data_IF_638387338825
#
_entry.id   IF_638387338825
#
_cell.length_a   1.000
_cell.length_b   1.000
_cell.length_c   1.000
_cell.angle_alpha   90.00
_cell.angle_beta   90.00
_cell.angle_gamma   90.00
#
_symmetry.space_group_name_H-M   'P 1'
#
loop_
_entity.id
_entity.type
_entity.pdbx_description
1 polymer ?
#
# COMPACT_ATOMS: atom_id res chain seq x y z
N UNK A 1 -7.33 14.90 -7.11
CA UNK A 1 -8.34 13.95 -8.85
C UNK A 1 -7.86 12.56 -8.21
N UNK A 2 -8.58 11.30 -8.99
CA UNK A 2 -8.24 10.44 -8.93
C UNK A 2 -7.08 10.21 -10.26
N UNK A 3 -6.01 9.26 -10.04
CA UNK A 3 -5.64 8.39 -11.33
C UNK A 3 -5.75 7.43 -11.94
N UNK A 4 -6.58 7.56 -12.80
CA UNK A 4 -6.60 6.36 -13.84
C UNK A 4 -5.99 5.70 -14.80
N UNK A 5 -5.89 3.90 -14.71
CA UNK A 5 -4.78 3.66 -15.88
C UNK A 5 -3.34 3.50 -15.17
N UNK A 6 -3.58 3.66 -13.85
CA UNK A 6 -1.82 3.61 -12.95
C UNK A 6 -1.48 1.91 -13.23
N UNK A 7 -2.75 0.94 -12.92
CA UNK A 7 -2.32 -0.04 -13.06
C UNK A 7 -1.66 -1.20 -11.83
N UNK A 8 -1.80 0.04 -10.70
CA UNK A 8 -1.56 -0.27 -9.35
C UNK A 8 -2.61 -0.24 -8.63
N UNK A 9 -4.07 -0.06 -8.94
CA UNK A 9 -5.35 -0.28 -8.08
C UNK A 9 -5.53 -1.45 -8.21
N UNK A 10 -6.08 -2.26 -7.04
CA UNK A 10 -6.17 -3.90 -7.02
C UNK A 10 -4.90 -4.61 -6.47
N UNK A 11 -3.75 -4.04 -6.75
CA UNK A 11 -2.64 -4.73 -6.55
C UNK A 11 -2.47 -5.31 -5.10
N UNK A 12 -2.24 -6.65 -4.47
CA UNK A 12 -2.10 -7.01 -3.56
C UNK A 12 -0.37 -7.24 -3.14
N UNK A 13 -0.21 -6.73 -1.99
CA UNK A 13 1.60 -6.63 -1.62
C UNK A 13 1.41 -6.78 -0.28
N UNK A 14 2.82 -7.73 -0.15
CA UNK A 14 2.84 -7.65 1.71
C UNK A 14 3.48 -6.43 2.08
N UNK A 15 2.91 -5.52 3.42
CA UNK A 15 2.95 -4.19 4.36
C UNK A 15 4.58 -3.56 4.23
N UNK A 16 5.79 -4.93 3.87
CA UNK A 16 6.98 -4.57 4.23
C UNK A 16 7.70 -4.19 3.33
N UNK A 17 7.64 -5.01 2.45
CA UNK A 17 7.88 -5.14 0.80
C UNK A 17 7.30 -3.69 0.46
N UNK A 18 6.10 -3.60 0.42
CA UNK A 18 5.36 -2.45 0.16
C UNK A 18 5.87 -0.89 0.52
N UNK A 19 6.13 -0.94 1.88
CA UNK A 19 6.63 0.27 2.47
C UNK A 19 8.04 0.24 2.27
N UNK A 20 9.29 -0.14 2.09
CA UNK A 20 10.01 -0.35 1.95
C UNK A 20 10.45 0.48 -0.04
N UNK A 21 9.46 -0.47 -0.54
CA UNK A 21 9.68 -0.06 -1.86
C UNK A 21 8.93 1.23 -2.25
N UNK A 22 8.33 2.00 -1.55
CA UNK A 22 7.12 3.21 -1.66
C UNK A 22 8.63 4.35 -0.55
N UNK A 23 9.15 4.11 0.14
CA UNK A 23 10.08 4.80 0.55
C UNK A 23 11.25 5.17 0.18
N UNK A 24 12.03 3.81 -0.63
CA UNK A 24 12.80 3.80 -1.41
C UNK A 24 12.60 4.79 -2.46
N UNK A 25 11.06 5.14 -3.11
CA UNK A 25 11.09 6.32 -4.31
C UNK A 25 10.56 7.63 -3.89
N UNK A 26 10.47 7.70 -2.85
CA UNK A 26 10.54 9.20 -1.99
C UNK A 26 8.97 9.31 -1.78
N UNK A 27 8.19 8.61 -1.40
CA UNK A 27 6.81 8.57 -0.87
C UNK A 27 7.10 8.02 0.73
N UNK A 28 6.49 8.88 1.55
CA UNK A 28 6.34 8.81 2.90
C UNK A 28 4.81 8.16 3.42
N UNK A 29 5.46 7.11 4.45
CA UNK A 29 4.27 6.61 5.46
C UNK A 29 3.80 7.84 6.32
N UNK A 30 2.50 8.34 5.65
CA UNK A 30 1.72 9.24 6.46
C UNK A 30 1.43 8.97 7.70
N UNK A 31 1.74 9.84 8.81
CA UNK A 31 1.58 9.94 10.07
C UNK A 31 -0.01 9.67 10.52
N UNK A 32 -0.69 9.23 9.78
CA UNK A 32 -2.79 8.67 10.55
C UNK A 32 -2.26 7.16 10.92
N UNK A 33 -2.69 7.19 11.97
CA UNK A 33 -2.52 5.81 13.01
C UNK A 33 -4.05 4.95 12.22
N UNK A 34 -3.71 4.26 11.39
CA UNK A 34 -5.14 3.82 11.14
C UNK A 34 -4.60 1.74 10.71
N UNK A 35 -4.55 1.10 11.92
CA UNK A 35 -4.73 -0.63 11.84
C UNK A 35 -5.30 -1.07 10.73
N UNK A 36 -6.12 -0.48 9.88
CA UNK A 36 -6.95 -0.72 8.88
C UNK A 36 -6.72 -0.59 7.52
N UNK A 37 -5.15 0.38 7.25
CA UNK A 37 -4.72 0.90 6.20
C UNK A 37 -3.36 2.16 6.10
N UNK A 38 -2.66 1.91 5.02
CA UNK A 38 -1.78 2.63 5.08
C UNK A 38 -1.89 3.59 4.01
N UNK A 39 -1.13 4.70 4.27
CA UNK A 39 -0.91 5.55 3.57
C UNK A 39 0.15 5.87 2.99
N UNK A 40 0.35 6.43 1.53
CA UNK A 40 2.08 6.66 1.15
C UNK A 40 1.67 8.16 0.73
N UNK A 41 2.48 9.18 1.34
CA UNK A 41 2.38 10.26 0.19
C UNK A 41 3.47 10.42 -0.25
N UNK A 42 3.70 11.80 -1.60
CA UNK A 42 5.06 12.01 -1.99
C UNK A 42 4.61 13.32 -2.26
N UNK A 43 5.53 14.52 -1.44
CA UNK A 43 5.28 15.60 -1.80
C UNK A 43 5.75 16.06 -3.19
N UNK A 44 5.06 16.75 -3.68
CA UNK A 44 5.11 17.92 -4.86
C UNK A 44 5.74 19.26 -4.81
N UNK A 45 6.55 19.70 -5.26
CA UNK A 45 7.01 21.00 -4.91
C UNK A 45 5.82 21.97 -5.85
N UNK A 46 5.24 23.02 -5.28
CA UNK A 46 4.65 23.66 -5.52
C UNK A 46 5.06 25.70 -5.59
N UNK A 47 5.30 25.49 -7.07
CA UNK A 47 5.40 27.49 -7.01
C UNK A 47 5.04 28.23 -6.62
N UNK A 48 3.44 27.99 -5.92
CA UNK A 48 2.42 28.59 -5.17
C UNK A 48 2.80 29.14 -3.76
N UNK A 49 2.86 30.49 -2.96
CA UNK A 49 3.09 30.23 -1.75
C UNK A 49 1.59 29.65 -1.07
N UNK A 50 1.90 28.78 0.08
CA UNK A 50 1.20 28.09 0.76
C UNK A 50 0.18 27.20 0.08
N UNK A 51 0.68 26.78 -0.70
CA UNK A 51 -0.27 25.34 -1.81
C UNK A 51 1.01 24.36 -1.46
N UNK A 52 0.47 22.85 -1.18
CA UNK A 52 1.04 21.83 -1.46
C UNK A 52 0.38 20.98 -2.21
N UNK A 53 1.32 20.55 -3.11
CA UNK A 53 0.57 19.01 -4.30
C UNK A 53 0.96 17.79 -3.54
N UNK A 54 0.46 17.18 -3.53
CA UNK A 54 0.83 15.53 -3.38
C UNK A 54 0.43 14.63 -4.14
N UNK A 55 1.11 13.50 -4.12
CA UNK A 55 0.53 12.14 -4.38
C UNK A 55 0.49 11.58 -3.66
N UNK A 56 -0.93 10.87 -3.43
CA UNK A 56 -1.47 9.48 -2.86
C UNK A 56 -1.52 8.43 -3.05
N UNK A 57 -0.85 7.17 -2.17
CA UNK A 57 -1.01 5.98 -2.34
C UNK A 57 -1.51 5.30 -1.18
N UNK A 58 -2.81 4.98 -1.28
CA UNK A 58 -3.60 4.04 -0.23
C UNK A 58 -3.43 2.58 -0.63
N UNK A 59 -4.13 1.66 0.32
CA UNK A 59 -4.16 0.36 0.60
C UNK A 59 -4.85 0.25 2.55
N UNK A 60 -5.46 -0.86 1.57
CA UNK A 60 -6.37 -1.51 3.24
C UNK A 60 -5.82 -2.81 2.72
N UNK A 61 -5.73 -2.92 4.55
CA UNK A 61 -5.37 -4.12 4.85
C UNK A 61 -6.61 -5.24 4.69
N UNK A 62 -6.35 -6.32 4.20
CA UNK A 62 -7.16 -7.76 3.47
C UNK A 62 -7.00 -8.88 4.70
N UNK A 63 -5.89 -8.79 5.32
CA UNK A 63 -5.35 -9.75 6.30
C UNK A 63 -4.28 -9.09 7.27
N UNK A 64 -3.37 -10.06 8.04
CA UNK A 64 -2.78 -9.25 9.33
C UNK A 64 -3.36 -7.75 9.78
N UNK A 65 -2.29 -7.13 9.91
CA UNK A 65 -2.02 -6.06 11.00
C UNK A 65 -1.29 -5.25 10.59
N UNK A 66 -1.68 -4.13 10.32
CA UNK A 66 -0.22 -2.77 9.69
C UNK A 66 0.72 -2.49 10.95
N UNK A 67 0.06 -2.27 12.14
CA UNK A 67 1.01 -2.00 13.48
C UNK A 67 2.15 -3.59 13.91
N UNK A 68 1.59 -4.52 13.72
CA UNK A 68 2.68 -5.55 13.51
C UNK A 68 3.38 -5.77 12.28
N UNK A 69 2.89 -5.28 11.53
CA UNK A 69 3.93 -5.40 10.28
C UNK A 69 3.98 -6.71 9.41
N UNK A 70 2.89 -7.55 9.62
CA UNK A 70 2.67 -8.79 9.04
C UNK A 70 1.24 -8.28 7.66
N UNK A 71 0.79 -7.38 7.78
CA UNK A 71 -0.61 -7.44 6.80
C UNK A 71 -0.76 -7.45 5.52
N UNK A 72 -1.32 -7.46 4.57
CA UNK A 72 -1.50 -7.81 3.41
C UNK A 72 -2.44 -6.30 3.10
N UNK A 73 -1.67 -5.71 1.92
CA UNK A 73 -2.42 -4.60 1.51
C UNK A 73 -2.96 -4.88 0.40
N UNK A 74 -4.51 -4.07 -0.13
CA UNK A 74 -4.68 -4.22 -1.21
C UNK A 74 -5.01 -2.74 -1.46
N UNK A 75 -3.70 -2.30 -2.66
CA UNK A 75 -3.54 -1.07 -2.74
C UNK A 75 -5.17 -0.65 -3.27
N UNK A 76 -5.72 1.17 -3.76
CA UNK A 76 -6.62 1.83 -4.16
C UNK A 76 -5.70 2.38 -5.29
N UNK A 77 -6.67 3.31 -5.97
CA UNK A 77 -6.28 4.04 -7.11
C UNK A 77 -5.65 5.41 -6.47
N UNK A 78 -4.60 5.68 -6.48
CA UNK A 78 -3.70 7.19 -6.59
C UNK A 78 -4.39 7.83 -6.49
N UNK A 79 -4.25 9.13 -5.76
CA UNK A 79 -4.90 10.28 -5.78
C UNK A 79 -3.74 11.19 -6.05
N UNK A 80 -4.73 12.51 -6.90
CA UNK A 80 -3.90 14.09 -6.97
C UNK A 80 -4.19 14.57 -6.08
N UNK A 81 -3.42 15.18 -5.12
CA UNK A 81 -4.26 16.09 -3.83
C UNK A 81 -3.51 17.62 -4.21
N UNK A 82 -3.80 18.34 -3.45
CA UNK A 82 -3.54 19.60 -3.09
C UNK A 82 -3.76 20.34 -1.29
N UNK A 83 -3.26 20.75 -1.11
CA UNK A 83 -3.45 21.35 0.58
C UNK A 83 -2.87 22.82 0.47
N UNK A 84 -3.99 23.66 0.94
CA UNK A 84 -3.97 24.93 1.11
C UNK A 84 -3.47 25.54 2.64
N UNK A 85 -2.36 25.60 2.78
CA UNK A 85 -2.68 26.20 4.01
C UNK A 85 -2.58 27.60 4.27
N UNK A 86 -3.09 28.15 5.55
CA UNK A 86 -3.66 27.39 7.04
C UNK A 86 -4.37 26.38 6.89
N UNK A 87 -5.60 26.72 6.09
CA UNK A 87 -7.17 26.33 6.39
C UNK A 87 -7.59 25.39 5.63
N UNK A 88 -7.08 24.92 4.69
CA UNK A 88 -7.67 24.20 3.53
C UNK A 88 -8.59 24.67 2.65
N UNK A 89 -8.90 26.11 2.69
CA UNK A 89 -10.09 26.18 1.74
C UNK A 89 -9.63 26.82 0.63
N UNK A 90 -10.10 26.45 -0.55
CA UNK A 90 -10.29 26.82 -1.93
C UNK A 90 -10.90 27.76 -2.09
N UNK A 91 -10.39 28.95 -2.37
CA UNK A 91 -10.61 29.81 -2.92
C UNK A 91 -11.12 30.15 -4.77
N UNK A 92 -12.27 29.79 -4.70
CA UNK A 92 -12.62 29.56 -6.13
C UNK A 92 -12.18 29.88 -7.08
N UNK A 93 -11.48 29.14 -8.15
CA UNK A 93 -11.39 29.39 -9.47
C UNK A 93 -10.81 28.00 -10.13
N UNK A 94 -11.45 27.41 -11.13
CA UNK A 94 -12.02 26.43 -11.91
C UNK A 94 -10.16 25.60 -11.25
N UNK A 95 -10.55 24.55 -10.42
CA UNK A 95 -9.25 24.11 -9.36
C UNK A 95 -9.13 22.60 -10.46
N UNK A 96 -8.01 22.78 -11.34
CA UNK A 96 -7.45 21.30 -12.29
C UNK A 96 -6.11 21.41 -12.21
N UNK A 97 -5.39 20.28 -12.58
CA UNK A 97 -4.39 20.05 -12.04
C UNK A 97 -4.08 20.57 -13.65
N UNK A 98 -2.80 20.96 -13.57
CA UNK A 98 -2.23 20.45 -15.26
C UNK A 98 -1.99 19.66 -15.81
N UNK A 99 -1.97 19.45 -17.34
CA UNK A 99 -1.90 18.29 -17.73
C UNK A 99 -0.02 17.75 -17.70
N UNK A 100 0.77 18.76 -17.51
CA UNK A 100 2.49 18.29 -16.89
C UNK A 100 2.01 17.42 -15.27
N UNK A 101 1.59 17.92 -14.95
CA UNK A 101 1.76 17.94 -13.45
C UNK A 101 0.93 16.37 -13.24
N UNK A 102 -0.52 16.09 -14.10
CA UNK A 102 -0.95 14.62 -13.66
C UNK A 102 -0.07 13.65 -14.77
N UNK A 103 0.74 14.02 -15.79
CA UNK A 103 1.29 13.15 -16.05
C UNK A 103 2.71 12.67 -15.13
N UNK A 104 3.27 13.99 -14.67
CA UNK A 104 4.58 13.91 -13.86
C UNK A 104 4.10 12.88 -12.76
N UNK A 105 2.60 13.30 -12.20
CA UNK A 105 2.28 12.26 -11.21
C UNK A 105 2.14 11.03 -11.21
N UNK A 106 1.29 10.51 -12.75
CA UNK A 106 2.00 9.18 -13.04
C UNK A 106 2.79 8.47 -13.67
N UNK A 107 3.63 9.21 -13.90
CA UNK A 107 5.57 8.75 -14.15
C UNK A 107 6.20 8.50 -12.89
N UNK A 108 5.67 9.43 -11.76
CA UNK A 108 5.65 8.63 -10.48
C UNK A 108 5.58 7.93 -9.91
N UNK A 109 4.31 7.13 -10.07
CA UNK A 109 3.61 6.32 -9.64
C UNK A 109 3.96 5.19 -10.10
N UNK A 110 4.19 5.15 -11.55
CA UNK A 110 4.71 3.77 -12.71
C UNK A 110 5.85 3.21 -11.81
N UNK A 111 7.15 4.36 -11.54
CA UNK A 111 8.42 3.80 -10.93
C UNK A 111 7.94 3.07 -9.92
N UNK A 112 6.67 2.81 -8.79
CA UNK A 112 6.49 2.00 -7.99
C UNK A 112 5.32 0.85 -8.62
N UNK A 113 4.80 1.08 -9.55
CA UNK A 113 4.02 0.17 -10.41
C UNK A 113 4.23 -0.97 -11.00
N UNK A 114 5.28 -0.92 -11.51
CA UNK A 114 5.91 -2.43 -11.77
C UNK A 114 7.14 -3.02 -10.61
N UNK A 115 7.49 -2.40 -9.73
CA UNK A 115 8.05 -3.35 -8.64
C UNK A 115 6.59 -3.79 -7.97
N UNK A 116 6.14 -3.36 -7.65
CA UNK A 116 4.90 -3.85 -6.97
C UNK A 116 4.13 -4.97 -7.76
N UNK A 117 3.72 -4.83 -8.94
CA UNK A 117 3.22 -6.11 -9.77
C UNK A 117 4.32 -7.28 -9.62
N UNK A 118 5.67 -7.27 -9.52
CA UNK A 118 6.22 -8.01 -8.91
C UNK A 118 5.75 -9.23 -8.02
N UNK A 119 5.90 -8.40 -6.73
CA UNK A 119 5.09 -8.83 -5.60
C UNK A 119 3.86 -9.57 -5.61
N UNK A 120 3.02 -8.58 -6.52
CA UNK A 120 1.42 -9.10 -6.66
C UNK A 120 1.74 -10.26 -6.93
N UNK A 121 2.00 -11.04 -7.64
CA UNK A 121 2.63 -12.34 -8.06
C UNK A 121 2.55 -13.47 -6.97
N UNK A 122 3.00 -12.77 -6.13
CA UNK A 122 3.70 -14.09 -4.69
C UNK A 122 2.32 -13.83 -4.11
N UNK A 123 1.60 -15.51 -3.91
CA UNK A 123 0.93 -15.29 -2.54
C UNK A 123 1.93 -15.20 -1.52
N UNK A 124 1.30 -14.56 -0.79
CA UNK A 124 2.34 -14.53 0.95
C UNK A 124 1.90 -15.43 1.07
N UNK A 125 3.41 -16.20 1.94
CA UNK A 125 3.40 -17.08 2.08
C UNK A 125 2.76 -17.54 3.62
N UNK A 126 2.31 -16.68 4.07
CA UNK A 126 1.26 -16.93 5.23
C UNK A 126 -0.30 -16.95 4.96
N UNK A 127 -0.50 -16.16 3.66
CA UNK A 127 -1.65 -16.58 3.27
C UNK A 127 -1.78 -17.76 3.13
N UNK A 128 -0.87 -18.82 2.13
CA UNK A 128 -0.48 -19.91 1.45
C UNK A 128 -0.57 -20.94 2.82
N UNK A 129 0.21 -20.59 3.92
CA UNK A 129 -0.06 -21.42 5.17
C UNK A 129 -1.26 -21.75 5.94
N UNK A 130 -1.65 -20.19 6.03
CA UNK A 130 -3.39 -20.42 6.66
C UNK A 130 -4.49 -20.91 6.05
N UNK A 131 -4.51 -20.98 4.48
CA UNK A 131 -5.15 -21.70 3.28
C UNK A 131 -4.96 -23.36 3.59
N UNK A 132 -3.58 -23.82 3.60
CA UNK A 132 -2.92 -25.18 3.78
C UNK A 132 -3.46 -25.41 5.40
N UNK A 133 -3.56 -24.93 6.45
CA UNK A 133 -3.74 -25.20 7.75
C UNK A 133 -5.02 -25.38 7.78
N UNK A 134 -5.67 -24.28 7.16
CA UNK A 134 -7.84 -24.50 7.00
C UNK A 134 -8.16 -26.10 6.65
N UNK A 135 -7.29 -26.24 4.95
CA UNK A 135 -8.08 -27.41 4.57
C UNK A 135 -7.37 -28.62 5.24
N UNK A 136 -6.13 -28.69 6.08
CA UNK A 136 -5.96 -30.31 6.52
C UNK A 136 -6.51 -30.13 7.86
N UNK A 137 -7.10 -29.17 8.30
CA UNK A 137 -8.02 -29.62 9.33
C UNK A 137 -9.47 -30.09 9.01
N UNK A 138 -9.55 -29.38 7.48
CA UNK A 138 -10.99 -30.40 7.07
C UNK A 138 -10.98 -31.17 6.88
N UNK A 139 -9.58 -32.15 6.12
CA UNK A 139 -9.50 -33.14 5.79
C UNK A 139 -8.63 -34.37 7.06
N UNK A 140 -8.64 -34.06 7.91
CA UNK A 140 -8.34 -34.26 9.16
C UNK A 140 -6.56 -35.02 8.92
N UNK A 141 -6.18 -34.55 7.98
CA UNK A 141 -4.67 -34.70 7.54
C UNK A 141 -3.71 -34.56 8.99
N UNK A 142 -3.21 -34.66 9.37
CA UNK A 142 -2.59 -34.21 10.13
C UNK A 142 -0.32 -34.41 9.89
N UNK A 143 -0.32 -35.09 9.11
CA UNK A 143 0.87 -34.73 8.01
C UNK A 143 1.41 -33.79 7.86
N UNK A 144 0.14 -32.79 7.54
CA UNK A 144 0.43 -31.62 6.38
C UNK A 144 0.14 -30.05 7.64
N UNK A 145 -1.03 -30.95 8.74
CA UNK A 145 -0.88 -29.86 10.05
C UNK A 145 0.42 -29.47 10.69
N UNK A 146 1.18 -31.24 10.97
CA UNK A 146 2.24 -30.79 11.10
C UNK A 146 3.57 -30.34 10.65
N UNK A 147 3.58 -30.02 9.06
CA UNK A 147 4.22 -29.85 8.67
C UNK A 147 4.13 -27.89 8.29
N UNK A 148 2.75 -28.00 8.20
CA UNK A 148 2.31 -26.23 8.23
C UNK A 148 3.19 -25.40 9.96
N UNK A 149 2.63 -26.35 10.68
CA UNK A 149 3.67 -25.87 12.20
C UNK A 149 4.46 -26.09 12.22
N UNK A 150 5.66 -26.45 11.56
CA UNK A 150 7.08 -26.65 11.80
C UNK A 150 7.39 -25.41 10.66
N UNK A 151 6.91 -25.01 9.22
CA UNK A 151 7.12 -24.18 8.60
C UNK A 151 6.65 -22.81 8.88
N UNK A 152 5.94 -22.62 9.66
CA UNK A 152 5.28 -21.27 10.44
C UNK A 152 6.79 -20.90 11.76
N UNK A 153 7.02 -19.81 11.48
CA UNK A 153 8.16 -19.27 12.01
C UNK A 153 7.74 -18.18 12.92
N UNK A 154 7.05 -19.12 13.46
CA UNK A 154 6.06 -18.31 14.78
C UNK A 154 7.17 -17.93 16.17
N UNK A 155 7.32 -16.27 16.17
CA UNK A 155 8.75 -16.60 16.63
C UNK A 155 8.03 -16.92 18.54
N UNK A 156 6.90 -16.99 18.71
CA UNK A 156 6.28 -16.96 20.16
C UNK A 156 6.20 -19.12 20.88
N UNK A 157 6.89 -19.35 19.32
CA UNK A 157 7.34 -21.03 20.03
C UNK A 157 8.26 -21.73 19.99
N UNK A 158 9.64 -20.46 20.02
CA UNK A 158 10.48 -20.73 20.10
C UNK A 158 10.74 -20.24 21.74
N UNK A 159 10.76 -21.40 22.19
CA UNK A 159 11.40 -21.89 24.06
C UNK A 159 12.60 -21.43 23.92
#
# INVERSE_FOLDING_TARGET
MKLEGTGIEGLVVDYKPLTELMESNGFILGGAWDYERVTYDYKLMAPEKNVTHYIRIQGFAIEGDVDKGDAVIRLMKPLLGRHYYPHGVEYGHQEGFSDDMVQKAKDLVAKVTEPAQKYHNQVPEHVVLEKLKKWAEENQNQEVLAKVNELSNDPDQRK
#
